data_IF_899780186198
#
_entry.id   IF_899780186198
#
_cell.length_a   1.000
_cell.length_b   1.000
_cell.length_c   1.000
_cell.angle_alpha   90.00
_cell.angle_beta   90.00
_cell.angle_gamma   90.00
#
_symmetry.space_group_name_H-M   'P 1'
#
loop_
_entity.id
_entity.type
_entity.pdbx_description
1 polymer ?
#
# COMPACT_ATOMS: atom_id res chain seq x y z
N UNK A 1 14.08 -5.65 3.41
CA UNK A 1 13.94 -4.99 1.87
C UNK A 1 15.67 -5.86 1.34
N UNK A 2 16.01 -5.03 1.63
CA UNK A 2 17.40 -5.12 0.70
C UNK A 2 18.15 -6.79 0.43
N UNK A 3 17.69 -7.74 1.22
CA UNK A 3 18.05 -9.32 1.40
C UNK A 3 16.96 -9.87 0.11
N UNK A 4 16.32 -9.18 -0.53
CA UNK A 4 15.48 -9.80 -1.24
C UNK A 4 16.14 -10.15 -2.29
N UNK A 5 15.44 -11.53 -3.34
CA UNK A 5 16.00 -12.10 -4.52
C UNK A 5 15.15 -12.43 -5.11
N UNK A 6 14.71 -11.71 -6.60
CA UNK A 6 15.89 -10.75 -7.46
C UNK A 6 16.51 -9.43 -6.36
N UNK A 7 17.49 -9.03 -6.63
CA UNK A 7 17.55 -7.64 -5.27
C UNK A 7 16.98 -6.55 -6.03
N UNK A 8 16.59 -5.54 -5.08
CA UNK A 8 15.60 -4.78 -5.71
C UNK A 8 16.72 -4.04 -6.56
N UNK A 9 16.15 -2.81 -7.24
CA UNK A 9 17.11 -1.82 -8.20
C UNK A 9 17.44 -0.46 -6.83
N UNK A 10 16.49 -0.37 -6.10
CA UNK A 10 16.16 0.34 -5.30
C UNK A 10 15.11 0.46 -4.12
N UNK A 11 15.69 0.87 -2.92
CA UNK A 11 14.92 0.85 -1.11
C UNK A 11 14.44 1.96 -1.44
N UNK A 12 13.54 2.07 -0.48
CA UNK A 12 12.92 3.64 -0.58
C UNK A 12 12.55 3.82 0.93
N UNK A 13 12.72 4.89 1.75
CA UNK A 13 11.76 5.15 2.91
C UNK A 13 10.98 6.70 2.46
N UNK A 14 9.54 6.50 2.45
CA UNK A 14 8.94 7.73 2.22
C UNK A 14 8.29 8.35 3.16
N UNK A 15 8.84 9.71 3.87
CA UNK A 15 8.29 10.29 4.94
C UNK A 15 7.80 11.92 4.60
N UNK A 16 6.73 12.35 4.85
CA UNK A 16 6.50 13.70 4.78
C UNK A 16 6.97 14.91 5.18
N UNK A 17 7.25 15.64 4.93
CA UNK A 17 8.27 16.78 6.03
C UNK A 17 7.64 17.08 7.24
N UNK A 18 6.17 17.38 7.09
CA UNK A 18 5.79 16.97 8.70
C UNK A 18 4.45 16.28 8.14
N UNK A 19 4.22 15.73 10.06
CA UNK A 19 3.16 14.72 9.90
C UNK A 19 1.25 15.63 10.42
N UNK A 20 0.63 15.08 9.41
CA UNK A 20 -0.97 15.83 9.21
C UNK A 20 -0.90 15.47 10.67
N UNK A 21 -1.21 13.84 10.99
CA UNK A 21 -2.16 13.62 12.54
C UNK A 21 -1.13 14.17 13.17
N UNK A 22 0.08 14.33 13.74
CA UNK A 22 0.91 14.57 14.62
C UNK A 22 1.31 16.07 15.14
N UNK A 23 0.83 16.87 13.46
CA UNK A 23 1.46 18.28 13.71
C UNK A 23 2.64 18.76 13.98
N UNK A 24 3.31 17.52 13.66
CA UNK A 24 5.04 17.56 13.76
C UNK A 24 5.75 16.98 12.69
N UNK A 25 7.32 17.61 12.49
CA UNK A 25 8.22 16.94 11.39
C UNK A 25 8.43 15.37 11.91
N UNK A 26 8.41 14.30 11.13
CA UNK A 26 8.89 13.15 11.44
C UNK A 26 10.63 12.94 12.30
N UNK A 27 10.95 12.40 12.88
CA UNK A 27 12.16 12.17 13.35
C UNK A 27 12.78 11.19 12.29
N UNK A 28 14.09 12.20 12.22
CA UNK A 28 14.75 11.48 10.89
C UNK A 28 15.60 10.12 11.46
N UNK A 29 15.16 8.76 10.70
CA UNK A 29 15.67 7.37 11.30
C UNK A 29 17.22 7.61 10.98
N UNK A 30 17.99 6.70 11.65
CA UNK A 30 19.26 6.06 10.80
C UNK A 30 18.56 5.40 10.19
N UNK A 31 19.27 5.54 8.87
CA UNK A 31 19.26 4.50 7.46
C UNK A 31 20.21 3.25 7.19
N UNK A 32 19.90 2.17 6.81
CA UNK A 32 20.59 1.22 6.59
C UNK A 32 21.18 1.78 5.22
N UNK A 33 22.64 1.55 4.94
CA UNK A 33 23.45 1.63 3.92
C UNK A 33 22.29 1.12 2.73
N UNK A 34 22.06 1.44 1.48
CA UNK A 34 21.42 1.23 -0.04
C UNK A 34 20.01 1.38 0.53
N UNK A 35 19.29 1.68 1.06
CA UNK A 35 18.06 3.03 1.81
C UNK A 35 18.50 3.93 1.41
N UNK A 36 17.58 4.62 0.20
CA UNK A 36 17.52 6.26 -0.02
C UNK A 36 16.45 6.79 1.42
N UNK A 37 15.94 7.62 1.27
CA UNK A 37 15.27 8.78 2.27
C UNK A 37 14.78 9.47 0.76
N UNK A 38 13.40 9.55 0.75
CA UNK A 38 12.35 10.35 -0.13
C UNK A 38 11.14 10.83 0.29
N UNK A 39 11.37 12.34 0.34
CA UNK A 39 10.57 13.24 1.23
C UNK A 39 9.74 13.80 0.46
N UNK A 40 8.50 14.23 0.86
CA UNK A 40 7.52 14.50 0.61
C UNK A 40 7.05 15.88 1.36
N UNK A 41 6.78 17.49 0.38
CA UNK A 41 6.08 17.98 1.12
C UNK A 41 4.87 18.10 1.79
N UNK A 42 4.04 17.45 1.21
CA UNK A 42 2.64 16.74 1.52
C UNK A 42 2.17 15.54 2.43
N UNK A 43 1.66 15.68 3.31
CA UNK A 43 1.54 14.29 3.55
C UNK A 43 0.16 13.69 3.46
N UNK A 44 0.43 12.48 2.38
CA UNK A 44 -0.60 11.54 2.46
C UNK A 44 -1.33 10.55 2.44
N UNK A 45 -0.35 10.86 3.82
CA UNK A 45 -1.17 9.34 4.84
C UNK A 45 -0.37 8.59 4.73
N UNK A 46 -1.18 7.49 4.98
CA UNK A 46 -0.23 5.68 4.26
C UNK A 46 -0.29 5.56 3.29
N UNK A 47 -0.94 6.47 1.96
CA UNK A 47 -0.64 6.51 0.57
C UNK A 47 0.70 6.76 0.12
N UNK A 48 1.52 7.31 1.25
CA UNK A 48 2.94 8.55 1.03
C UNK A 48 3.79 7.12 0.32
N UNK A 49 3.48 5.77 1.48
CA UNK A 49 4.27 4.79 0.51
C UNK A 49 4.56 4.24 -0.72
N UNK A 50 2.96 4.81 -1.87
CA UNK A 50 2.77 4.35 -2.79
C UNK A 50 3.26 5.45 -3.93
N UNK A 51 2.42 6.21 -3.29
CA UNK A 51 2.16 7.47 -4.41
C UNK A 51 3.44 8.29 -4.46
N UNK A 52 4.14 8.67 -3.59
CA UNK A 52 5.19 9.66 -3.57
C UNK A 52 6.57 8.46 -4.54
N UNK A 53 7.28 7.08 -4.55
CA UNK A 53 8.20 7.06 -5.17
C UNK A 53 7.13 6.54 -6.24
N UNK A 54 5.80 6.23 -6.64
CA UNK A 54 5.30 6.19 -8.01
C UNK A 54 5.36 7.59 -8.71
N UNK A 55 5.72 8.75 -8.64
CA UNK A 55 5.92 9.79 -9.07
C UNK A 55 6.94 10.16 -9.27
N UNK A 56 8.09 9.45 -8.37
CA UNK A 56 9.30 9.59 -8.84
C UNK A 56 9.85 8.59 -9.56
N UNK A 57 8.88 7.54 -10.17
CA UNK A 57 9.68 6.19 -10.99
C UNK A 57 8.85 5.92 -12.10
N UNK A 58 7.95 6.62 -12.25
CA UNK A 58 6.66 6.57 -13.45
C UNK A 58 7.42 7.16 -15.03
N UNK A 59 7.77 5.64 -15.16
CA UNK A 59 8.30 5.73 -16.62
C UNK A 59 9.95 6.05 -16.85
N UNK A 60 9.99 5.46 -15.47
CA UNK A 60 11.64 4.97 -15.29
C UNK A 60 11.86 3.24 -14.86
N UNK A 61 10.86 2.92 -14.28
CA UNK A 61 10.58 1.61 -14.38
C UNK A 61 9.50 1.09 -14.13
N UNK A 62 9.31 -0.59 -14.24
CA UNK A 62 8.22 -0.87 -15.03
C UNK A 62 7.55 -1.65 -14.07
N UNK A 63 8.34 -1.55 -12.36
CA UNK A 63 7.88 -2.18 -11.63
C UNK A 63 7.77 -1.45 -10.36
N UNK A 64 7.09 -1.16 -9.30
CA UNK A 64 7.06 -0.94 -7.94
C UNK A 64 6.23 -1.61 -6.72
N UNK A 65 7.15 -2.30 -5.90
CA UNK A 65 6.30 -2.96 -4.44
C UNK A 65 6.78 -1.62 -3.64
N UNK A 66 5.59 -1.64 -2.99
CA UNK A 66 4.79 -0.73 -1.68
C UNK A 66 4.52 -2.03 -0.50
N UNK A 67 5.41 -1.17 0.56
CA UNK A 67 4.66 -2.28 1.90
C UNK A 67 4.79 -1.54 3.54
N UNK A 68 4.47 -1.58 4.24
CA UNK A 68 4.45 -1.24 5.41
C UNK A 68 6.36 -1.22 5.73
N UNK A 69 6.45 -0.24 6.84
CA UNK A 69 8.18 -0.46 7.30
C UNK A 69 8.01 -1.43 8.96
N UNK A 70 6.95 -1.95 9.34
CA UNK A 70 6.26 -2.74 10.40
C UNK A 70 6.50 -4.24 10.45
N UNK A 71 6.55 -4.40 9.29
CA UNK A 71 7.07 -6.39 9.07
C UNK A 71 8.33 -6.38 8.48
N UNK A 72 8.60 -7.74 9.25
CA UNK A 72 9.75 -8.54 8.13
C UNK A 72 9.52 -9.62 7.14
N UNK A 73 9.77 -9.01 5.77
CA UNK A 73 10.01 -10.21 4.80
C UNK A 73 10.77 -11.01 4.45
N UNK A 74 10.07 -11.92 4.09
CA UNK A 74 11.09 -13.49 3.45
C UNK A 74 12.06 -12.98 2.56
N UNK A 75 13.11 -13.60 2.41
CA UNK A 75 13.78 -13.25 1.09
C UNK A 75 13.68 -13.24 -0.32
N UNK A 76 12.67 -14.52 -0.54
CA UNK A 76 11.70 -14.67 -1.45
C UNK A 76 10.23 -14.24 -1.85
N UNK A 77 10.14 -12.69 -1.04
CA UNK A 77 8.44 -11.87 -1.22
C UNK A 77 8.47 -11.29 -2.29
N UNK A 78 9.27 -10.49 -2.96
CA UNK A 78 9.23 -9.48 -3.93
C UNK A 78 8.90 -10.90 -5.52
N UNK A 79 10.29 -12.12 -4.86
CA UNK A 79 10.01 -12.48 -6.32
C UNK A 79 8.86 -13.62 -6.58
N UNK A 80 7.88 -13.82 -5.19
CA UNK A 80 6.79 -14.35 -4.89
C UNK A 80 5.37 -13.24 -5.95
N UNK A 81 5.81 -12.47 -5.56
CA UNK A 81 4.58 -10.65 -6.14
C UNK A 81 4.73 -10.79 -7.73
N UNK A 82 6.58 -10.77 -7.83
CA UNK A 82 6.80 -10.55 -9.78
C UNK A 82 6.60 -12.00 -10.12
N UNK A 83 6.04 -13.27 -9.45
CA UNK A 83 5.59 -14.15 -10.45
C UNK A 83 3.95 -14.59 -10.64
N UNK A 84 3.14 -13.61 -9.25
CA UNK A 84 1.90 -13.82 -9.56
C UNK A 84 1.31 -12.68 -10.54
N UNK A 85 1.79 -11.61 -11.30
CA UNK A 85 1.34 -10.82 -11.99
C UNK A 85 1.76 -10.53 -13.41
N UNK A 86 0.86 -10.66 -13.96
CA UNK A 86 1.68 -10.95 -16.20
C UNK A 86 1.42 -9.47 -16.07
N UNK A 87 1.55 -9.07 -17.33
CA UNK A 87 1.30 -7.70 -17.70
C UNK A 87 0.31 -7.29 -17.96
N UNK A 88 0.04 -5.95 -17.67
CA UNK A 88 -0.84 -5.14 -17.09
C UNK A 88 -1.62 -5.58 -15.95
N UNK A 89 -1.07 -6.73 -14.80
CA UNK A 89 -1.36 -6.78 -13.49
C UNK A 89 -0.70 -6.21 -12.39
N UNK A 90 -1.63 -5.71 -11.26
CA UNK A 90 -1.30 -6.06 -10.17
C UNK A 90 -0.85 -7.09 -9.44
N UNK A 91 0.01 -7.49 -8.47
CA UNK A 91 -0.25 -8.33 -7.28
C UNK A 91 -0.03 -7.66 -5.94
N UNK A 92 -1.01 -8.64 -5.03
CA UNK A 92 -0.98 -8.68 -3.65
C UNK A 92 -0.49 -9.44 -2.87
N UNK A 93 0.12 -9.23 -1.81
CA UNK A 93 0.29 -10.52 -0.70
C UNK A 93 -0.71 -10.38 -0.07
N UNK A 94 -1.46 -9.44 0.29
CA UNK A 94 -2.93 -10.04 0.71
C UNK A 94 -3.95 -8.93 0.43
N UNK A 95 -5.24 -9.26 0.63
CA UNK A 95 -6.28 -9.15 -0.17
C UNK A 95 -7.53 -9.10 0.41
N UNK A 96 -8.69 -8.00 0.42
CA UNK A 96 -10.00 -8.44 0.66
C UNK A 96 -11.02 -8.37 -0.32
N UNK A 97 -11.99 -8.58 -0.37
CA UNK A 97 -13.03 -8.21 -0.96
C UNK A 97 -14.16 -7.67 -0.53
N UNK A 98 -14.53 -5.72 -1.40
CA UNK A 98 -15.26 -5.11 -1.09
C UNK A 98 -16.77 -5.67 -0.56
N UNK A 99 -17.17 -6.76 -0.98
CA UNK A 99 -18.27 -7.07 -0.18
C UNK A 99 -18.27 -7.90 1.42
N UNK A 100 -17.29 -7.98 1.54
CA UNK A 100 -16.71 -8.89 2.81
C UNK A 100 -16.48 -7.25 3.61
N UNK A 101 -15.89 -6.19 3.26
CA UNK A 101 -15.68 -4.66 3.83
C UNK A 101 -16.69 -4.38 4.18
N UNK A 102 -18.17 -4.24 3.11
CA UNK A 102 -19.35 -3.83 3.50
C UNK A 102 -20.28 -5.24 4.15
N UNK A 103 -19.58 -5.73 4.76
CA UNK A 103 -20.36 -6.82 5.98
C UNK A 103 -21.36 -7.41 4.91
N UNK A 104 -21.80 -7.76 3.33
CA UNK A 104 -22.13 -8.59 2.68
C UNK A 104 -21.98 -9.29 2.56
N UNK A 105 -20.87 -10.39 3.26
CA UNK A 105 -20.36 -11.72 2.36
C UNK A 105 -19.34 -11.72 3.94
N UNK A 106 -19.26 -13.00 4.51
CA UNK A 106 -18.69 -13.01 5.97
C UNK A 106 -17.44 -14.56 5.48
N UNK A 107 -17.72 -15.03 4.03
CA UNK A 107 -16.88 -15.62 3.05
C UNK A 107 -15.21 -15.28 3.03
N UNK A 108 -14.28 -16.09 3.61
CA UNK A 108 -12.90 -15.17 2.73
C UNK A 108 -13.27 -15.74 1.74
N UNK A 109 -12.75 -14.69 0.49
CA UNK A 109 -12.53 -14.91 -1.08
C UNK A 109 -11.43 -16.18 -0.92
N UNK A 110 -11.23 -16.72 -1.87
CA UNK A 110 -10.05 -17.80 -2.34
C UNK A 110 -9.03 -16.84 -2.18
N UNK A 111 -7.89 -17.94 -1.87
CA UNK A 111 -6.28 -17.29 -1.24
C UNK A 111 -5.90 -17.61 -2.92
N UNK A 112 -5.94 -17.94 -3.48
CA UNK A 112 -5.52 -17.73 -4.94
C UNK A 112 -6.39 -16.89 -6.00
N UNK A 113 -6.19 -16.27 -7.04
CA UNK A 113 -6.92 -15.38 -8.11
C UNK A 113 -7.13 -13.89 -7.84
N UNK A 114 -7.82 -13.15 -7.95
CA UNK A 114 -8.03 -11.59 -7.76
C UNK A 114 -8.41 -11.25 -6.13
N UNK A 115 -8.27 -9.81 -6.43
CA UNK A 115 -9.16 -9.28 -4.91
C UNK A 115 -9.20 -8.05 -5.72
N UNK A 116 -10.21 -7.13 -4.53
CA UNK A 116 -10.96 -6.23 -4.62
C UNK A 116 -9.84 -4.81 -4.28
N UNK A 117 -9.00 -5.46 -3.21
CA UNK A 117 -8.57 -4.56 -2.32
C UNK A 117 -6.88 -5.19 -1.63
N UNK A 118 -6.30 -4.46 -2.55
CA UNK A 118 -5.01 -4.96 -2.07
C UNK A 118 -4.63 -4.02 -0.59
N UNK A 119 -4.47 -5.09 -0.15
CA UNK A 119 -3.57 -4.39 1.70
C UNK A 119 -2.11 -4.64 1.53
N UNK A 120 -1.61 -2.80 1.37
CA UNK A 120 0.01 -2.22 1.70
C UNK A 120 0.69 -2.94 2.68
N UNK A 121 0.22 -3.20 3.58
CA UNK A 121 1.15 -3.45 4.82
C UNK A 121 1.85 -4.87 4.10
N UNK A 122 1.25 -5.65 3.37
CA UNK A 122 2.08 -6.82 2.87
C UNK A 122 2.98 -7.06 2.11
N UNK A 123 2.54 -6.02 0.72
CA UNK A 123 2.90 -5.77 0.03
C UNK A 123 1.85 -5.89 -1.39
N UNK A 124 2.29 -4.41 -2.02
CA UNK A 124 1.31 -4.59 -3.52
C UNK A 124 2.52 -4.20 -4.76
N UNK A 125 2.35 -5.00 -5.44
CA UNK A 125 3.22 -4.71 -6.77
C UNK A 125 2.23 -3.67 -7.96
N UNK A 126 2.78 -2.98 -8.71
CA UNK A 126 2.08 -1.90 -9.37
C UNK A 126 3.22 -1.35 -10.63
N UNK A 127 2.43 -1.33 -11.77
CA UNK A 127 3.44 -0.43 -12.53
C UNK A 127 3.00 1.07 -12.15
N UNK A 128 3.95 2.04 -11.68
CA UNK A 128 3.98 3.54 -11.25
C UNK A 128 3.47 4.36 -12.12
N UNK A 129 3.30 3.61 -12.89
CA UNK A 129 1.93 4.76 -13.90
C UNK A 129 0.95 4.66 -13.33
N UNK A 130 0.26 3.72 -13.00
CA UNK A 130 -0.86 3.30 -12.40
C UNK A 130 -1.38 4.51 -11.19
N UNK A 131 -0.29 4.83 -10.46
CA UNK A 131 -0.19 5.81 -9.13
C UNK A 131 0.37 6.63 -9.08
N UNK A 132 1.24 7.79 -10.19
CA UNK A 132 1.75 8.48 -10.17
C UNK A 132 0.68 9.81 -10.28
N UNK A 133 -0.13 9.84 -11.03
CA UNK A 133 -1.61 11.06 -11.28
C UNK A 133 -2.18 11.75 -10.55
N UNK A 134 -2.19 12.88 -10.38
CA UNK A 134 -2.03 14.06 -9.19
C UNK A 134 -3.85 14.02 -8.43
N UNK A 135 -4.72 13.44 -9.69
CA UNK A 135 -6.15 12.80 -8.74
C UNK A 135 -5.81 11.97 -8.10
N UNK A 136 -4.96 10.99 -8.00
CA UNK A 136 -4.71 9.87 -7.04
C UNK A 136 -4.35 9.67 -5.28
N UNK A 137 -3.95 11.58 -5.43
CA UNK A 137 -4.13 12.43 -3.90
C UNK A 137 -5.22 11.96 -2.97
N UNK A 138 -5.00 11.19 -1.94
CA UNK A 138 -5.87 10.98 -1.30
C UNK A 138 -7.34 12.33 -0.74
N UNK A 139 -8.15 12.65 -0.88
CA UNK A 139 -9.03 13.15 -0.16
C UNK A 139 -8.82 13.17 0.96
N UNK A 140 -9.75 14.18 2.51
CA UNK A 140 -9.83 13.66 3.53
C UNK A 140 -10.39 12.65 4.23
N UNK A 141 -11.11 12.12 3.36
CA UNK A 141 -12.08 11.17 3.73
C UNK A 141 -11.53 9.46 3.29
N UNK A 142 -10.96 9.64 2.43
CA UNK A 142 -10.01 8.74 1.89
C UNK A 142 -8.36 8.51 2.64
N UNK A 143 -8.39 9.85 3.11
CA UNK A 143 -6.63 9.58 3.76
C UNK A 143 -6.35 8.79 4.79
N UNK A 144 -7.37 8.07 5.36
CA UNK A 144 -6.59 6.83 6.87
C UNK A 144 -6.96 5.71 5.88
N UNK A 145 -6.93 4.76 4.80
CA UNK A 145 -7.88 3.99 4.39
C UNK A 145 -7.23 3.88 2.82
N UNK A 146 -5.89 4.32 2.79
CA UNK A 146 -5.14 4.03 1.56
C UNK A 146 -5.81 2.73 0.54
N UNK A 147 -5.45 1.53 1.28
CA UNK A 147 -5.54 0.41 1.09
C UNK A 147 -6.97 0.29 -0.54
N UNK A 148 -8.05 0.70 0.27
CA UNK A 148 -9.44 0.92 -0.54
C UNK A 148 -9.43 1.97 -1.68
N UNK A 149 -8.63 3.41 -1.09
CA UNK A 149 -8.58 4.39 -2.19
C UNK A 149 -7.52 4.05 -3.50
N UNK A 150 -6.67 3.35 -2.97
CA UNK A 150 -5.12 3.31 -4.08
C UNK A 150 -6.26 1.95 -5.56
N UNK A 151 -6.59 0.53 -4.81
CA UNK A 151 -7.56 -0.48 -5.03
C UNK A 151 -8.45 0.36 -6.06
N UNK A 152 -9.25 1.06 -5.47
CA UNK A 152 -10.58 1.93 -6.61
C UNK A 152 -9.82 2.51 -7.74
N UNK A 153 -8.91 3.03 -7.57
CA UNK A 153 -8.07 3.52 -8.67
C UNK A 153 -7.57 2.39 -9.81
N UNK A 154 -6.90 1.57 -9.15
CA UNK A 154 -6.46 0.51 -10.21
C UNK A 154 -7.59 -0.38 -10.94
N UNK A 155 -9.05 -0.60 -10.41
CA UNK A 155 -10.18 -1.04 -10.49
C UNK A 155 -10.97 0.05 -11.32
N UNK A 156 -11.00 1.63 -11.41
CA UNK A 156 -11.32 2.53 -12.31
C UNK A 156 -10.14 2.72 -13.56
N UNK A 157 -9.23 1.94 -14.00
CA UNK A 157 -8.51 1.79 -14.74
C UNK A 157 -8.21 0.53 -15.30
N UNK A 158 -9.10 -0.29 -14.87
CA UNK A 158 -9.37 -1.51 -15.49
C UNK A 158 -8.30 -2.93 -14.90
N UNK A 159 -7.73 -2.09 -13.87
CA UNK A 159 -6.11 -3.14 -13.20
C UNK A 159 -6.69 -4.24 -12.64
N UNK A 160 -6.72 -5.47 -13.16
CA UNK A 160 -6.60 -6.65 -12.05
C UNK A 160 -5.90 -6.83 -11.27
N UNK A 161 -6.11 -6.89 -9.54
CA UNK A 161 -5.09 -7.40 -8.86
C UNK A 161 -5.09 -8.74 -8.33
N UNK A 162 -3.98 -9.63 -8.71
CA UNK A 162 -3.59 -10.79 -8.24
C UNK A 162 -3.12 -11.20 -7.05
N UNK A 163 -3.88 -12.43 -6.31
CA UNK A 163 -3.68 -12.40 -5.16
C UNK A 163 -2.00 -13.21 -4.93
N UNK A 164 -1.13 -12.73 -4.30
CA UNK A 164 0.32 -13.46 -4.46
C UNK A 164 0.13 -14.18 -2.31
N UNK A 165 -0.38 -15.58 -2.50
CA UNK A 165 -0.37 -15.78 -1.27
C UNK A 165 0.98 -16.43 -0.75
N UNK A 166 1.72 -16.69 -1.87
CA UNK A 166 3.13 -17.28 -1.43
C UNK A 166 4.24 -15.89 -0.93
N UNK A 167 3.95 -15.21 -1.71
CA UNK A 167 4.72 -13.55 -0.52
C UNK A 167 4.14 -13.24 0.67
N UNK A 168 2.95 -13.57 1.33
CA UNK A 168 3.14 -13.35 2.45
C UNK A 168 3.90 -14.91 3.46
N UNK A 169 3.47 -15.79 2.94
CA UNK A 169 4.02 -16.92 4.10
C UNK A 169 5.48 -16.71 4.31
N UNK A 170 5.67 -16.55 5.65
CA UNK A 170 6.50 -16.16 6.40
C UNK A 170 6.92 -15.10 6.80
N UNK A 171 6.06 -14.40 6.56
CA UNK A 171 5.75 -12.48 6.87
C UNK A 171 5.89 -12.84 8.40
N UNK A 172 6.59 -11.78 9.30
CA UNK A 172 6.41 -11.55 10.49
C UNK A 172 6.55 -9.95 11.07
N UNK A 173 5.83 -9.69 11.98
CA UNK A 173 5.20 -8.09 12.43
C UNK A 173 7.04 -8.47 13.27
N UNK A 174 7.55 -6.83 12.94
CA UNK A 174 8.65 -6.56 13.06
C UNK A 174 8.93 -5.43 14.26
N UNK A 175 7.71 -4.40 14.55
CA UNK A 175 7.27 -3.62 15.24
C UNK A 175 5.82 -3.46 15.64
N UNK A 176 5.75 -3.84 17.27
CA UNK A 176 4.42 -3.26 17.71
C UNK A 176 4.10 -1.70 17.86
N UNK A 177 3.13 -0.90 17.09
CA UNK A 177 3.60 0.30 16.91
C UNK A 177 1.84 0.71 18.01
N UNK A 178 2.02 1.29 19.11
CA UNK A 178 0.68 1.83 19.85
C UNK A 178 -0.14 2.89 19.59
N UNK A 179 0.37 3.70 18.07
CA UNK A 179 0.01 4.21 17.27
C UNK A 179 -0.95 4.02 15.87
N UNK A 180 -0.98 2.23 15.95
CA UNK A 180 -1.31 2.09 14.28
C UNK A 180 -2.92 2.49 14.51
N UNK A 181 -2.71 2.65 12.87
CA UNK A 181 -3.90 3.83 12.25
C UNK A 181 -4.98 3.11 12.43
N UNK A 182 -5.21 1.71 12.41
CA UNK A 182 -6.70 1.04 12.29
C UNK A 182 -7.13 1.26 13.84
N UNK A 183 -6.50 1.70 14.65
CA UNK A 183 -7.25 1.62 15.73
C UNK A 183 -7.61 3.88 16.25
N UNK A 184 -7.23 3.85 15.38
CA UNK A 184 -7.30 5.11 15.75
C UNK A 184 -8.51 5.99 14.94
N UNK A 185 -8.89 7.00 15.57
CA UNK A 185 -10.26 8.27 15.15
C UNK A 185 -8.94 9.17 14.07
N UNK A 186 -9.56 9.37 13.11
CA UNK A 186 -9.45 9.85 12.02
C UNK A 186 -10.16 11.03 11.73
N UNK A 187 -9.97 12.35 11.36
CA UNK A 187 -11.61 13.10 10.98
C UNK A 187 -12.48 13.12 12.17
N UNK A 188 -12.88 12.39 13.03
CA UNK A 188 -13.65 11.92 13.73
C UNK A 188 -14.57 10.58 13.28
N UNK A 189 -13.77 9.63 12.60
CA UNK A 189 -13.77 8.39 11.80
C UNK A 189 -13.41 7.21 12.47
N UNK A 190 -14.01 6.15 12.91
CA UNK A 190 -13.38 5.11 13.43
C UNK A 190 -12.86 4.57 11.85
N UNK A 191 -11.97 3.41 12.10
CA UNK A 191 -11.80 2.78 10.73
C UNK A 191 -12.48 2.03 9.88
N UNK A 192 -14.13 1.77 10.83
CA UNK A 192 -15.01 0.99 9.53
C UNK A 192 -15.64 2.15 9.16
N UNK A 193 -15.48 3.15 9.90
CA UNK A 193 -16.57 4.57 8.89
C UNK A 193 -15.88 5.05 8.01
N UNK A 194 -14.61 4.99 8.16
CA UNK A 194 -14.05 5.46 7.19
C UNK A 194 -13.66 5.17 5.89
N UNK A 195 -13.43 3.15 5.90
CA UNK A 195 -13.48 2.20 5.31
C UNK A 195 -14.88 2.89 4.14
N UNK A 196 -15.91 2.71 4.90
CA UNK A 196 -17.22 2.76 3.99
C UNK A 196 -17.25 4.44 3.45
N UNK A 197 -16.78 5.19 3.81
CA UNK A 197 -16.70 7.03 3.34
C UNK A 197 -16.07 6.58 2.28
N UNK A 198 -14.91 5.76 2.12
CA UNK A 198 -14.14 5.87 0.79
C UNK A 198 -14.41 4.91 -0.46
N UNK A 199 -14.97 4.18 0.43
CA UNK A 199 -16.06 3.03 -0.74
C UNK A 199 -17.19 3.91 -1.77
N UNK A 200 -17.69 4.69 -0.83
CA UNK A 200 -18.41 5.59 -1.54
C UNK A 200 -17.96 6.86 -1.92
N UNK A 201 -16.86 7.19 -2.24
CA UNK A 201 -16.38 8.35 -2.99
C UNK A 201 -16.01 7.60 -4.19
N UNK A 202 -15.42 6.42 -4.09
CA UNK A 202 -15.23 5.63 -5.61
C UNK A 202 -15.91 5.35 -6.28
N UNK A 203 -17.38 5.23 -5.91
CA UNK A 203 -18.48 4.27 -6.72
C UNK A 203 -19.59 5.51 -7.06
N UNK A 204 -19.27 6.85 -6.31
CA UNK A 204 -19.58 7.89 -6.81
C UNK A 204 -18.91 8.99 -8.34
#
# INVERSE_FOLDING_TARGET
LLAQRPAPARVMLCLPQQWVRFGQAPRMPALPDGVELLRTPKDLGPATKAIVPARALAGRVDRLIYCDDDWRMPTGWAAALLAAAGPGEAAAAAGVEVARLKRQSHRRGPEDGDTDIAQGYAGVLVDPTWLCRPEIAPPPDAWPVDDIWLSGHLARQGIPVRRAPAARKGMRLALEDGHALQDATVGGRRRHAANLACCDLLTA
#
